data_IF_845674723535
#
_entry.id   IF_845674723535
#
_cell.length_a   1.000
_cell.length_b   1.000
_cell.length_c   1.000
_cell.angle_alpha   90.00
_cell.angle_beta   90.00
_cell.angle_gamma   90.00
#
_symmetry.space_group_name_H-M   'P 1'
#
loop_
_entity.id
_entity.type
_entity.pdbx_description
1 polymer ?
#
# COMPACT_ATOMS: atom_id res chain seq x y z
N UNK A 1 16.66 3.70 33.75
CA UNK A 1 16.36 5.12 33.28
C UNK A 1 15.33 4.62 32.10
N UNK A 2 13.89 4.92 32.86
CA UNK A 2 12.86 4.83 30.74
C UNK A 2 13.26 5.76 30.34
N UNK A 3 12.97 5.03 28.86
CA UNK A 3 13.10 6.74 27.46
C UNK A 3 11.88 7.33 27.83
N UNK A 4 11.81 8.91 27.34
CA UNK A 4 10.49 9.68 27.69
C UNK A 4 9.80 9.01 26.27
N UNK A 5 8.81 9.79 26.46
CA UNK A 5 7.16 9.26 24.74
C UNK A 5 7.78 9.76 23.83
N UNK A 6 8.18 11.29 23.90
CA UNK A 6 9.70 11.58 22.45
C UNK A 6 9.98 10.85 22.24
N UNK A 7 11.75 10.45 23.44
CA UNK A 7 12.51 9.49 22.83
C UNK A 7 11.73 8.30 22.34
N UNK A 8 10.79 7.18 22.40
CA UNK A 8 10.29 6.01 21.86
C UNK A 8 10.16 6.94 20.50
N UNK A 9 9.11 7.89 20.42
CA UNK A 9 8.74 8.30 18.93
C UNK A 9 10.13 8.33 17.88
N UNK A 10 11.13 9.18 18.67
CA UNK A 10 12.06 9.38 17.44
C UNK A 10 13.07 8.22 17.21
N UNK A 11 13.28 7.04 18.02
CA UNK A 11 13.49 5.90 17.91
C UNK A 11 12.41 5.38 17.12
N UNK A 12 11.40 4.70 17.11
CA UNK A 12 10.77 4.38 16.80
C UNK A 12 10.33 5.19 14.69
N UNK A 13 10.61 6.40 14.48
CA UNK A 13 10.62 7.13 13.75
C UNK A 13 11.97 6.96 12.75
N UNK A 14 13.22 6.74 13.49
CA UNK A 14 14.41 7.24 13.16
C UNK A 14 14.65 5.67 12.24
N UNK A 15 14.65 4.38 12.60
CA UNK A 15 14.69 3.43 12.15
C UNK A 15 13.56 2.42 11.49
N UNK A 16 13.67 2.06 10.00
CA UNK A 16 12.55 1.46 9.77
C UNK A 16 13.61 0.78 8.23
N UNK A 17 13.46 -0.58 8.89
CA UNK A 17 14.73 -1.80 7.88
C UNK A 17 13.32 -2.06 6.87
N UNK A 18 12.09 -1.94 7.36
CA UNK A 18 10.88 -2.88 6.55
C UNK A 18 11.04 -1.75 5.64
N UNK A 19 10.58 -0.34 5.58
CA UNK A 19 10.22 0.45 5.11
C UNK A 19 11.94 0.55 3.91
N UNK A 20 12.94 0.40 4.25
CA UNK A 20 13.94 0.34 3.22
C UNK A 20 13.96 -0.67 2.21
N UNK A 21 13.15 -1.85 2.72
CA UNK A 21 13.12 -3.08 1.92
C UNK A 21 11.70 -3.15 0.85
N UNK A 22 10.72 -2.38 1.22
CA UNK A 22 9.86 -1.62 0.50
C UNK A 22 10.04 -1.12 -0.64
N UNK A 23 11.16 -0.02 -0.59
CA UNK A 23 11.97 1.04 -1.17
C UNK A 23 12.62 0.16 -2.62
N UNK A 24 13.39 -0.89 -2.13
CA UNK A 24 13.81 -1.71 -3.14
C UNK A 24 13.29 -2.51 -3.76
N UNK A 25 11.76 -3.01 -3.45
CA UNK A 25 10.79 -3.90 -4.60
C UNK A 25 10.13 -2.86 -5.05
N UNK A 26 9.78 -1.84 -4.68
CA UNK A 26 9.44 -0.39 -5.38
C UNK A 26 10.11 0.03 -6.35
N UNK A 27 11.54 0.37 -6.55
CA UNK A 27 12.49 0.78 -7.38
C UNK A 27 12.55 -0.48 -8.62
N UNK A 28 12.75 -1.98 -8.21
CA UNK A 28 12.43 -2.83 -9.09
C UNK A 28 10.96 -2.39 -9.84
N UNK A 29 10.41 -2.42 -9.16
CA UNK A 29 8.89 -2.69 -9.73
C UNK A 29 9.32 -1.14 -10.70
N UNK A 30 9.30 -0.39 -10.46
CA UNK A 30 9.42 0.76 -11.40
C UNK A 30 9.97 1.10 -12.96
N UNK A 31 11.44 -0.13 -12.26
CA UNK A 31 12.41 -0.46 -13.40
C UNK A 31 11.34 -1.46 -14.44
N UNK A 32 10.27 -2.09 -13.90
CA UNK A 32 9.65 -3.06 -14.97
C UNK A 32 8.65 -2.07 -15.72
N UNK A 33 7.99 -1.24 -14.91
CA UNK A 33 6.77 -0.42 -15.49
C UNK A 33 7.45 0.49 -16.83
N UNK A 34 8.83 1.16 -16.51
CA UNK A 34 9.71 2.03 -16.97
C UNK A 34 10.44 1.26 -18.54
N UNK A 35 9.93 -0.31 -18.29
CA UNK A 35 10.69 -1.50 -19.71
C UNK A 35 9.58 -0.97 -20.39
N UNK A 36 8.82 -1.72 -19.51
CA UNK A 36 7.34 -2.19 -20.73
C UNK A 36 7.12 -1.03 -21.26
N UNK A 37 6.62 0.70 -20.66
CA UNK A 37 6.33 1.82 -21.34
C UNK A 37 7.71 2.13 -22.60
N UNK A 38 8.98 1.34 -22.25
CA UNK A 38 10.15 2.20 -23.40
C UNK A 38 10.14 1.00 -24.26
N UNK A 39 9.71 -0.11 -24.36
CA UNK A 39 9.57 -1.98 -24.99
C UNK A 39 8.19 -1.15 -26.09
N UNK A 40 7.29 -0.87 -25.33
CA UNK A 40 5.65 -0.23 -25.86
C UNK A 40 5.99 0.52 -27.21
N UNK A 41 7.64 1.96 -27.59
CA UNK A 41 7.76 2.58 -28.50
C UNK A 41 8.79 1.51 -29.52
N UNK A 42 8.80 0.01 -29.30
CA UNK A 42 9.61 -0.46 -30.25
C UNK A 42 8.59 -1.40 -31.12
N UNK A 43 7.36 -1.74 -30.57
CA UNK A 43 6.42 -2.67 -30.52
C UNK A 43 5.74 -2.23 -31.81
N UNK A 44 5.87 -1.87 -33.10
CA UNK A 44 4.67 -1.29 -34.41
C UNK A 44 4.26 -2.48 -34.84
N UNK A 45 4.70 -3.84 -34.69
CA UNK A 45 4.57 -5.22 -35.70
C UNK A 45 3.98 -6.35 -35.01
N UNK A 46 3.96 -5.96 -34.14
CA UNK A 46 3.81 -7.95 -33.53
C UNK A 46 1.90 -8.04 -32.54
N UNK A 47 1.17 -6.75 -32.46
CA UNK A 47 -0.26 -6.97 -32.20
C UNK A 47 -0.63 -7.12 -30.71
N UNK A 48 -1.06 -5.52 -30.36
CA UNK A 48 -1.87 -5.39 -29.07
C UNK A 48 -1.32 -6.11 -28.02
N UNK A 49 -0.03 -5.39 -27.20
CA UNK A 49 0.02 -6.39 -26.04
C UNK A 49 -1.24 -5.52 -25.00
N UNK A 50 -1.82 -6.53 -24.28
CA UNK A 50 -3.09 -5.36 -23.43
C UNK A 50 -1.94 -4.43 -22.25
N UNK A 51 -1.61 -3.47 -22.57
CA UNK A 51 -0.70 -2.73 -21.58
C UNK A 51 -1.30 -2.80 -20.32
N UNK A 52 -2.96 -2.73 -19.79
CA UNK A 52 -3.48 -2.58 -18.65
C UNK A 52 -2.91 -3.72 -17.98
N UNK A 53 -3.33 -5.27 -18.60
CA UNK A 53 -2.94 -6.78 -18.12
C UNK A 53 -1.40 -6.58 -17.60
N UNK A 54 -0.65 -6.28 -18.65
CA UNK A 54 1.08 -6.18 -18.12
C UNK A 54 1.21 -5.48 -16.87
N UNK A 55 0.52 -3.98 -16.74
CA UNK A 55 0.60 -3.43 -15.77
C UNK A 55 0.23 -3.84 -14.38
N UNK A 56 -0.86 -4.68 -14.51
CA UNK A 56 -1.72 -5.28 -13.69
C UNK A 56 -0.97 -6.50 -12.82
N UNK A 57 0.00 -6.96 -13.56
CA UNK A 57 0.69 -7.87 -12.54
C UNK A 57 2.15 -7.57 -12.01
N UNK A 58 1.99 -6.18 -12.52
CA UNK A 58 3.31 -5.54 -11.88
C UNK A 58 2.86 -4.85 -10.80
N UNK A 59 1.73 -4.05 -10.62
CA UNK A 59 1.20 -3.66 -9.56
C UNK A 59 0.22 -4.55 -8.60
N UNK A 60 0.11 -6.13 -9.00
CA UNK A 60 -0.41 -7.08 -8.05
C UNK A 60 0.81 -7.23 -6.88
N UNK A 61 1.96 -7.35 -7.12
CA UNK A 61 2.89 -7.06 -6.62
C UNK A 61 3.49 -6.08 -5.56
N UNK A 62 3.22 -5.26 -6.47
CA UNK A 62 3.13 -3.30 -6.00
C UNK A 62 2.53 -3.68 -4.57
N UNK A 63 0.79 -3.85 -4.15
CA UNK A 63 0.16 -4.14 -3.72
C UNK A 63 0.46 -4.55 -2.31
N UNK A 64 0.66 -6.09 -2.35
CA UNK A 64 0.92 -7.00 -1.84
C UNK A 64 2.64 -6.81 -1.23
N UNK A 65 3.22 -5.60 -1.27
CA UNK A 65 4.19 -5.15 -0.84
C UNK A 65 3.82 -4.02 0.20
N UNK A 66 2.94 -3.64 -0.49
CA UNK A 66 2.28 -2.31 0.59
C UNK A 66 1.92 -2.83 1.32
N UNK A 67 0.81 -3.58 1.32
CA UNK A 67 -0.02 -4.47 2.40
C UNK A 67 0.88 -5.18 3.59
N UNK A 68 2.15 -5.90 3.04
CA UNK A 68 2.36 -6.43 4.12
C UNK A 68 3.67 -5.48 4.71
N UNK A 69 3.89 -4.12 4.28
CA UNK A 69 4.63 -3.38 4.91
C UNK A 69 3.61 -2.55 5.97
N UNK A 70 2.48 -2.19 5.36
CA UNK A 70 1.23 -2.05 6.55
C UNK A 70 0.82 -2.94 7.80
N UNK A 71 0.86 -4.10 7.54
CA UNK A 71 0.75 -5.34 8.74
C UNK A 71 1.60 -5.58 9.63
N UNK A 72 2.57 -5.09 8.47
CA UNK A 72 4.19 -5.52 10.07
C UNK A 72 4.04 -3.83 10.96
N UNK A 73 3.61 -2.56 10.57
CA UNK A 73 3.20 -1.79 11.06
C UNK A 73 2.60 -1.50 11.86
N UNK A 74 1.26 -2.28 11.69
CA UNK A 74 -0.05 -2.15 12.82
C UNK A 74 0.09 -3.47 13.29
N UNK A 75 0.87 -4.56 13.18
CA UNK A 75 1.34 -5.32 14.10
C UNK A 75 2.71 -4.54 15.56
N UNK A 76 3.71 -3.89 14.75
CA UNK A 76 4.88 -3.62 15.59
C UNK A 76 4.36 -2.61 16.73
N UNK A 77 2.95 -1.38 16.28
CA UNK A 77 2.39 -0.95 16.65
C UNK A 77 0.76 -1.29 17.86
N UNK A 78 0.81 -2.63 17.57
CA UNK A 78 -0.45 -3.07 18.14
C UNK A 78 -1.85 -2.57 17.73
N UNK A 79 -2.28 -2.19 16.83
CA UNK A 79 -3.30 -1.63 16.45
C UNK A 79 -4.69 -2.70 16.77
N UNK A 80 -4.37 -3.36 17.57
CA UNK A 80 -5.69 -4.66 17.48
C UNK A 80 -6.92 -4.06 17.89
N UNK A 81 -7.14 -2.93 18.97
CA UNK A 81 -8.41 -2.48 19.05
C UNK A 81 -9.54 -1.78 18.44
N UNK A 82 -10.41 -2.52 17.68
CA UNK A 82 -11.24 -1.78 16.73
C UNK A 82 -11.61 -0.07 16.60
N UNK A 83 -11.62 0.34 17.44
CA UNK A 83 -11.97 2.00 17.35
C UNK A 83 -10.44 2.56 16.98
N UNK A 84 -9.26 1.75 17.10
CA UNK A 84 -7.82 2.29 16.38
C UNK A 84 -8.15 2.58 14.93
N UNK A 85 -8.32 1.30 14.25
CA UNK A 85 -8.26 0.68 12.92
C UNK A 85 -9.36 1.60 12.52
N UNK A 86 -10.79 1.87 13.27
CA UNK A 86 -12.09 2.58 12.44
C UNK A 86 -11.71 3.89 11.91
N UNK A 87 -10.92 4.70 12.85
CA UNK A 87 -10.22 6.19 13.09
C UNK A 87 -9.23 6.11 11.88
N UNK A 88 -8.31 4.80 11.72
CA UNK A 88 -7.14 4.62 10.91
C UNK A 88 -7.58 4.91 9.50
N UNK A 89 -8.91 3.92 9.51
CA UNK A 89 -9.54 3.90 8.27
C UNK A 89 -10.05 5.21 7.70
N UNK A 90 -10.97 5.78 8.90
CA UNK A 90 -11.97 6.47 8.39
C UNK A 90 -11.20 7.91 8.02
N UNK A 91 -10.01 8.19 8.27
CA UNK A 91 -8.94 9.48 8.21
C UNK A 91 -8.25 8.89 7.15
N UNK A 92 -7.94 7.95 6.44
CA UNK A 92 -7.03 7.10 5.76
C UNK A 92 -7.87 5.64 4.70
N UNK A 93 -8.58 6.32 3.85
CA UNK A 93 -9.40 5.32 3.07
C UNK A 93 -8.41 4.74 2.15
N UNK A 94 -7.39 5.40 1.68
CA UNK A 94 -6.34 4.57 1.04
C UNK A 94 -5.50 3.44 1.62
N UNK A 95 -5.24 3.49 2.40
CA UNK A 95 -5.14 1.97 3.59
C UNK A 95 -6.06 0.99 3.24
N UNK A 96 -7.06 1.44 3.25
CA UNK A 96 -8.29 0.71 3.25
C UNK A 96 -8.35 0.08 1.84
N UNK A 97 -8.44 0.72 1.03
CA UNK A 97 -8.16 0.22 -0.17
C UNK A 97 -7.21 -0.58 -0.75
N UNK A 98 -5.66 -0.70 -0.62
CA UNK A 98 -4.63 -1.38 -0.59
C UNK A 98 -5.22 -2.91 0.33
N UNK A 99 -5.70 -2.85 1.55
CA UNK A 99 -5.93 -4.00 1.56
C UNK A 99 -6.94 -4.89 0.69
N UNK A 100 -8.06 -4.29 0.40
CA UNK A 100 -9.21 -4.14 -0.13
C UNK A 100 -8.49 -5.26 -1.54
N UNK A 101 -7.79 -4.36 -2.28
CA UNK A 101 -7.04 -4.77 -3.46
C UNK A 101 -6.09 -5.97 -3.40
N UNK A 102 -5.50 -6.24 -2.05
CA UNK A 102 -4.85 -7.54 -1.56
C UNK A 102 -5.43 -8.77 -1.60
N UNK A 103 -6.37 -8.39 -0.93
CA UNK A 103 -7.88 -9.73 -0.51
C UNK A 103 -8.03 -9.77 -1.88
N UNK A 104 -8.11 -8.96 -2.92
CA UNK A 104 -8.47 -9.52 -4.06
C UNK A 104 -7.88 -10.32 -4.82
N UNK A 105 -6.11 -10.08 -4.69
CA UNK A 105 -4.91 -10.49 -5.92
C UNK A 105 -5.06 -11.91 -4.74
N UNK A 106 -5.19 -12.03 -3.49
CA UNK A 106 -4.75 -13.29 -2.87
C UNK A 106 -6.25 -14.07 -3.17
N UNK A 107 -7.30 -14.08 -3.40
CA UNK A 107 -8.57 -14.97 -3.62
C UNK A 107 -8.94 -15.16 -2.49
N UNK A 108 -8.60 -14.32 -1.52
CA UNK A 108 -8.84 -14.27 -0.33
C UNK A 108 -11.16 -14.97 -0.38
N UNK A 109 -11.27 -15.97 0.75
CA UNK A 109 -12.46 -16.54 0.54
C UNK A 109 -13.67 -16.07 1.37
N UNK A 110 -13.45 -15.23 1.76
CA UNK A 110 -14.13 -13.76 2.73
C UNK A 110 -14.05 -12.51 1.95
N UNK A 111 -13.41 -12.50 0.87
CA UNK A 111 -13.63 -10.89 0.17
C UNK A 111 -15.06 -11.43 -0.76
N UNK A 112 -15.90 -10.27 -0.70
CA UNK A 112 -17.02 -9.59 -1.51
C UNK A 112 -16.48 -8.78 -2.72
N UNK A 113 -16.71 -9.52 -3.49
CA UNK A 113 -16.47 -8.55 -4.60
C UNK A 113 -17.41 -6.46 -4.70
N UNK A 114 -18.18 -6.98 -3.90
CA UNK A 114 -18.79 -5.45 -3.52
C UNK A 114 -18.49 -4.74 -2.75
N UNK A 115 -16.97 -5.08 -2.16
CA UNK A 115 -16.50 -4.12 -1.44
C UNK A 115 -15.57 -3.43 -2.78
N UNK A 116 -15.40 -3.48 -4.58
CA UNK A 116 -14.42 -2.92 -5.28
C UNK A 116 -15.04 -1.98 -4.89
N UNK A 117 -16.82 -1.96 -5.52
CA UNK A 117 -17.83 -1.04 -6.33
C UNK A 117 -17.57 0.04 -5.22
N UNK A 118 -17.47 -0.07 -3.94
CA UNK A 118 -17.21 0.92 -2.72
C UNK A 118 -16.18 2.12 -3.62
N UNK A 119 -14.89 1.47 -4.13
CA UNK A 119 -13.96 2.66 -4.59
C UNK A 119 -14.02 2.19 -6.19
N UNK A 120 -15.45 2.39 -6.52
CA UNK A 120 -15.88 2.09 -8.34
C UNK A 120 -14.65 1.14 -8.81
N UNK A 121 -14.41 0.25 -8.57
CA UNK A 121 -13.46 -0.38 -9.24
C UNK A 121 -14.45 -1.78 -10.11
N UNK A 122 -14.16 -2.10 -11.06
CA UNK A 122 -14.69 -3.40 -11.63
C UNK A 122 -14.19 -4.53 -11.92
N UNK A 123 -14.30 -5.76 -11.31
CA UNK A 123 -13.42 -6.70 -11.17
C UNK A 123 -13.16 -7.30 -12.87
N UNK A 124 -13.92 -6.67 -13.67
CA UNK A 124 -13.88 -7.28 -14.94
C UNK A 124 -13.17 -6.16 -16.01
N UNK A 125 -12.69 -5.25 -14.99
CA UNK A 125 -11.87 -4.17 -15.95
C UNK A 125 -10.55 -4.01 -14.97
N UNK A 126 -9.32 -4.90 -14.87
CA UNK A 126 -8.02 -4.50 -14.80
C UNK A 126 -8.17 -3.61 -13.04
N UNK A 127 -9.01 -4.14 -12.07
CA UNK A 127 -9.41 -3.45 -10.73
C UNK A 127 -7.85 -2.90 -10.03
N UNK A 128 -6.57 -3.65 -10.12
CA UNK A 128 -5.45 -2.88 -9.33
C UNK A 128 -5.22 -1.90 -10.15
N UNK A 129 -4.58 -2.26 -11.68
CA UNK A 129 -4.68 -1.02 -12.41
C UNK A 129 -5.32 0.27 -12.05
N UNK A 130 -6.42 -0.12 -11.97
CA UNK A 130 -7.45 1.16 -11.59
C UNK A 130 -7.58 1.33 -10.23
N UNK A 131 -7.31 0.56 -9.24
CA UNK A 131 -6.72 0.73 -8.20
C UNK A 131 -5.33 1.85 -7.47
N UNK A 132 -4.31 1.21 -8.16
CA UNK A 132 -3.20 1.79 -8.14
C UNK A 132 -3.63 3.50 -8.67
N UNK A 133 -4.22 3.77 -9.39
CA UNK A 133 -4.64 4.87 -10.59
C UNK A 133 -5.31 5.35 -9.16
N UNK A 134 -6.23 5.04 -8.48
CA UNK A 134 -7.43 6.31 -7.33
C UNK A 134 -6.46 6.40 -6.04
N UNK A 135 -5.19 5.38 -6.07
CA UNK A 135 -4.03 5.80 -4.94
C UNK A 135 -3.52 6.94 -5.40
N UNK A 136 -2.95 6.84 -6.92
CA UNK A 136 -1.85 8.31 -7.30
C UNK A 136 -2.59 7.97 -8.52
N UNK A 137 -3.40 9.07 -9.23
CA UNK A 137 -3.53 9.26 -10.95
C UNK A 137 -2.51 8.91 -11.75
N UNK A 138 -1.16 9.87 -11.49
CA UNK A 138 0.17 9.46 -12.08
C UNK A 138 1.08 7.80 -12.20
N UNK A 139 -0.20 6.95 -11.49
CA UNK A 139 0.59 6.08 -11.08
C UNK A 139 2.17 5.80 -10.58
N UNK A 140 2.55 7.09 -9.67
CA UNK A 140 4.11 6.76 -9.13
C UNK A 140 3.95 5.82 -7.60
N UNK A 141 4.64 4.93 -8.06
CA UNK A 141 4.67 3.71 -6.81
C UNK A 141 5.26 4.13 -5.63
N UNK A 142 6.87 5.09 -6.26
CA UNK A 142 7.09 5.95 -5.16
C UNK A 142 6.11 6.84 -4.47
N UNK A 143 5.90 7.68 -5.05
CA UNK A 143 4.32 9.02 -4.16
C UNK A 143 3.78 8.22 -2.87
N UNK A 144 3.41 6.74 -3.88
CA UNK A 144 2.53 5.99 -2.45
C UNK A 144 3.16 5.62 -2.02
N UNK A 145 4.83 5.04 -1.79
CA UNK A 145 5.44 4.86 -0.69
C UNK A 145 6.23 5.92 0.21
N UNK A 146 5.80 7.27 -0.56
CA UNK A 146 6.17 8.21 0.43
C UNK A 146 4.92 8.05 1.35
N UNK A 147 3.14 8.25 0.88
CA UNK A 147 2.33 8.17 1.66
C UNK A 147 2.34 7.48 2.73
N UNK A 148 2.95 5.98 1.95
CA UNK A 148 2.79 5.20 3.38
C UNK A 148 3.67 5.28 4.44
N UNK A 149 5.05 6.08 4.30
CA UNK A 149 5.64 6.69 5.09
C UNK A 149 5.18 7.69 6.27
N UNK A 150 4.01 8.10 5.43
CA UNK A 150 3.37 9.43 6.38
C UNK A 150 2.43 8.96 7.38
N UNK A 151 1.87 7.73 6.61
CA UNK A 151 0.85 6.85 7.45
C UNK A 151 1.53 6.16 8.81
N UNK A 152 2.68 5.80 8.73
CA UNK A 152 3.40 4.99 9.58
C UNK A 152 3.50 5.78 10.67
N UNK A 153 3.98 7.36 10.66
CA UNK A 153 4.03 8.65 11.20
C UNK A 153 2.69 8.70 12.20
N UNK A 154 1.92 8.59 11.01
CA UNK A 154 0.22 8.75 12.13
C UNK A 154 0.14 7.71 12.45
N UNK A 155 0.49 6.16 12.36
CA UNK A 155 0.28 5.22 13.21
C UNK A 155 0.96 5.41 14.61
N UNK A 156 2.40 5.70 14.47
CA UNK A 156 3.08 6.02 15.62
C UNK A 156 2.81 7.04 16.52
N UNK A 157 2.01 7.76 16.07
CA UNK A 157 1.36 8.67 17.02
C UNK A 157 0.20 8.40 17.60
N UNK A 158 -1.01 8.32 17.03
CA UNK A 158 -2.08 7.92 17.68
C UNK A 158 -1.61 6.44 18.89
N UNK A 159 -0.24 5.48 18.59
CA UNK A 159 -0.21 4.56 19.45
C UNK A 159 0.13 4.87 20.79
N UNK A 160 1.11 5.97 20.48
CA UNK A 160 2.08 6.60 21.94
C UNK A 160 1.02 7.97 22.31
N UNK A 161 -0.42 8.58 21.45
CA UNK A 161 -1.08 9.25 22.33
C UNK A 161 -1.97 8.36 23.00
N UNK A 162 -2.39 7.17 23.14
CA UNK A 162 -3.12 6.24 24.28
C UNK A 162 -2.58 6.54 25.42
N UNK A 163 -3.19 6.55 26.42
CA UNK A 163 -2.97 6.16 28.07
C UNK A 163 -2.77 4.93 28.16
N UNK A 164 -1.56 4.69 28.70
CA UNK A 164 -1.32 3.10 29.42
C UNK A 164 -2.67 2.67 29.79
N UNK A 165 -3.53 1.50 28.82
CA UNK A 165 -3.81 1.02 29.94
C UNK A 165 -3.35 0.26 30.72
N UNK A 166 -3.63 0.25 31.98
CA UNK A 166 -3.01 -0.32 33.18
C UNK A 166 -3.46 -1.50 33.62
#
# INVERSE_FOLDING_TARGET
MDLTREQLIDYALSHDSDFERLKVIVKGLNKAIAYLRGEELAIDWWGTMDEKYEHESIYNLAILAFEHYLETVLSDFKMVNEEDRSQLYSSEPAISLIFTLAKYIKNDPDFSHKTLNHYHLNIHDYPVYNGIIALNSQQNLEEITKQLQKWRTKIINIYYQQPKME
#
